data_IF_716807136376
#
_entry.id   IF_716807136376
#
_cell.length_a   1.000
_cell.length_b   1.000
_cell.length_c   1.000
_cell.angle_alpha   90.00
_cell.angle_beta   90.00
_cell.angle_gamma   90.00
#
_symmetry.space_group_name_H-M   'P 1'
#
loop_
_entity.id
_entity.type
_entity.pdbx_description
1 polymer ?
#
# COMPACT_ATOMS: atom_id res chain seq x y z
N UNK A 1 18.71 -9.18 -4.64
CA UNK A 1 17.80 -9.28 -3.62
C UNK A 1 16.09 -9.36 -4.90
N UNK A 2 15.50 -10.41 -4.89
CA UNK A 2 14.26 -10.41 -5.32
C UNK A 2 13.04 -9.70 -4.82
N UNK A 3 12.97 -8.41 -5.89
CA UNK A 3 11.94 -7.32 -5.29
C UNK A 3 10.57 -7.65 -6.00
N UNK A 4 10.09 -7.92 -4.58
CA UNK A 4 8.68 -8.82 -4.42
C UNK A 4 8.19 -7.58 -3.49
N UNK A 5 6.73 -7.47 -4.08
CA UNK A 5 5.62 -6.46 -3.64
C UNK A 5 4.35 -7.16 -3.50
N UNK A 6 4.32 -6.42 -2.12
CA UNK A 6 2.61 -6.80 -1.66
C UNK A 6 1.16 -5.94 -2.25
N UNK A 7 0.54 -6.50 -2.62
CA UNK A 7 -0.78 -5.13 -2.48
C UNK A 7 -1.98 -6.03 -2.21
N UNK A 8 -3.18 -4.89 -1.21
CA UNK A 8 -4.10 -5.54 -1.91
C UNK A 8 -4.84 -5.18 -3.35
N UNK A 9 -5.79 -6.05 -4.16
CA UNK A 9 -6.14 -6.15 -4.98
C UNK A 9 -7.27 -6.41 -5.40
N UNK A 10 -8.26 -5.54 -6.55
CA UNK A 10 -9.56 -6.23 -6.84
C UNK A 10 -9.74 -6.25 -8.76
N UNK A 11 -10.54 -7.65 -8.25
CA UNK A 11 -11.03 -7.69 -10.12
C UNK A 11 -12.23 -8.25 -10.31
N UNK A 12 -13.10 -7.59 -10.99
CA UNK A 12 -14.46 -7.94 -10.85
C UNK A 12 -15.30 -8.13 -9.45
N UNK A 13 -14.92 -7.12 -9.16
CA UNK A 13 -15.43 -6.79 -7.45
C UNK A 13 -15.22 -7.83 -6.46
N UNK A 14 -14.03 -8.98 -6.53
CA UNK A 14 -13.45 -9.67 -5.61
C UNK A 14 -12.61 -9.04 -5.11
N UNK A 15 -11.83 -8.73 -3.86
CA UNK A 15 -11.47 -7.97 -3.20
C UNK A 15 -10.26 -9.44 -2.71
N UNK A 16 -8.68 -9.27 -3.21
CA UNK A 16 -7.68 -10.13 -2.41
C UNK A 16 -6.47 -9.36 -2.57
N UNK A 17 -5.35 -10.14 -1.98
CA UNK A 17 -4.40 -9.67 -1.49
C UNK A 17 -3.55 -10.41 -2.39
N UNK A 18 -1.96 -9.97 -2.63
CA UNK A 18 -1.00 -10.98 -3.70
C UNK A 18 0.26 -10.34 -4.07
N UNK A 19 0.83 -11.11 -4.05
CA UNK A 19 2.18 -10.90 -4.44
C UNK A 19 2.58 -10.56 -6.31
N UNK A 20 3.46 -9.33 -6.01
CA UNK A 20 3.54 -8.81 -7.42
C UNK A 20 5.30 -8.94 -7.41
N UNK A 21 5.74 -9.19 -8.62
CA UNK A 21 6.91 -9.82 -9.47
C UNK A 21 6.64 -9.60 -10.68
N UNK A 22 7.75 -8.59 -10.96
CA UNK A 22 7.94 -8.32 -12.82
C UNK A 22 6.12 -8.36 -13.60
N UNK A 23 5.62 -7.47 -12.96
CA UNK A 23 4.31 -7.14 -13.94
C UNK A 23 3.19 -8.30 -13.75
N UNK A 24 3.60 -9.28 -12.48
CA UNK A 24 2.72 -10.42 -12.81
C UNK A 24 2.28 -10.68 -11.12
N UNK A 25 1.51 -11.66 -10.96
CA UNK A 25 0.61 -11.35 -9.24
C UNK A 25 0.66 -12.96 -9.03
N UNK A 26 1.19 -13.33 -8.12
CA UNK A 26 0.48 -14.59 -7.21
C UNK A 26 -0.53 -13.89 -6.13
N UNK A 27 -1.93 -14.57 -6.73
CA UNK A 27 -2.69 -14.24 -5.99
C UNK A 27 -3.35 -15.23 -4.34
N UNK A 28 -3.65 -14.68 -3.23
CA UNK A 28 -3.96 -15.15 -2.48
C UNK A 28 -4.20 -16.99 -2.23
N UNK A 29 -5.14 -16.99 -3.46
CA UNK A 29 -5.61 -18.46 -3.74
C UNK A 29 -4.39 -19.03 -4.40
N UNK A 30 -3.87 -18.13 -5.32
CA UNK A 30 -2.45 -19.17 -6.19
C UNK A 30 -1.40 -19.43 -5.00
N UNK A 31 -1.08 -18.36 -4.08
CA UNK A 31 -0.48 -19.01 -2.95
C UNK A 31 -0.78 -20.12 -2.29
N UNK A 32 -2.04 -20.23 -1.99
CA UNK A 32 -2.61 -21.25 -1.17
C UNK A 32 -2.19 -22.87 -1.70
N UNK A 33 -3.17 -22.50 -2.91
CA UNK A 33 -3.08 -23.56 -3.99
C UNK A 33 -1.34 -24.47 -4.67
N UNK A 34 -1.05 -23.62 -4.66
CA UNK A 34 0.91 -23.72 -4.71
C UNK A 34 1.49 -24.18 -3.69
N UNK A 35 1.47 -23.82 -2.34
CA UNK A 35 2.21 -23.96 -0.95
C UNK A 35 1.23 -24.73 -0.15
N UNK A 36 -0.16 -24.97 -0.58
CA UNK A 36 -0.88 -26.19 0.69
C UNK A 36 -0.77 -24.93 1.87
N UNK A 37 -0.55 -24.30 2.30
CA UNK A 37 -0.60 -23.29 3.34
C UNK A 37 -1.56 -22.57 3.31
N UNK A 38 -2.94 -22.82 4.34
CA UNK A 38 -4.07 -21.97 4.30
C UNK A 38 -3.46 -20.50 4.98
N UNK A 39 -3.83 -19.71 3.68
CA UNK A 39 -3.50 -17.79 4.34
C UNK A 39 -4.53 -17.05 4.56
N UNK A 40 -4.66 -15.99 5.84
CA UNK A 40 -5.48 -15.82 6.14
C UNK A 40 -6.29 -14.39 5.19
N UNK A 41 -7.79 -14.13 5.16
CA UNK A 41 -8.44 -13.59 4.51
C UNK A 41 -8.44 -12.16 4.16
N UNK A 42 -7.45 -11.72 5.39
CA UNK A 42 -7.24 -10.07 5.17
C UNK A 42 -5.54 -9.84 5.36
N UNK A 43 -5.21 -8.94 4.28
CA UNK A 43 -3.81 -8.55 3.99
C UNK A 43 -3.14 -8.23 5.23
N UNK A 44 -4.22 -7.70 6.87
CA UNK A 44 -3.77 -7.06 7.63
C UNK A 44 -2.81 -8.64 8.63
N UNK A 45 -3.90 -9.46 8.68
CA UNK A 45 -3.52 -10.67 9.91
C UNK A 45 -2.58 -11.45 8.98
N UNK A 46 -2.54 -11.32 7.59
CA UNK A 46 -0.84 -11.89 6.84
C UNK A 46 0.30 -11.18 7.26
N UNK A 47 -0.19 -9.83 7.23
CA UNK A 47 1.58 -8.76 7.38
C UNK A 47 1.54 -8.72 9.16
N UNK A 48 0.79 -9.06 9.81
CA UNK A 48 0.78 -8.97 11.36
C UNK A 48 1.02 -10.25 12.38
N UNK A 49 0.24 -11.33 11.64
CA UNK A 49 0.51 -12.31 12.31
C UNK A 49 1.89 -13.15 12.04
N UNK A 50 2.77 -13.01 11.25
CA UNK A 50 4.05 -13.21 10.92
C UNK A 50 3.50 -14.48 10.08
N UNK A 51 2.55 -14.77 9.48
CA UNK A 51 2.44 -15.48 7.67
C UNK A 51 3.33 -15.01 6.73
N UNK A 52 3.85 -13.87 6.41
CA UNK A 52 4.93 -13.66 5.44
C UNK A 52 5.98 -15.01 5.85
N UNK A 53 6.75 -14.96 7.18
CA UNK A 53 7.89 -15.03 7.60
C UNK A 53 7.78 -16.90 7.18
N UNK A 54 6.42 -17.41 7.28
CA UNK A 54 6.06 -19.08 7.82
C UNK A 54 6.30 -19.39 5.77
N UNK A 55 5.70 -18.60 4.69
CA UNK A 55 5.85 -19.04 3.87
C UNK A 55 6.58 -18.25 2.90
N UNK A 56 7.87 -17.23 2.98
CA UNK A 56 8.68 -16.51 2.33
C UNK A 56 9.29 -17.99 1.66
N UNK A 57 9.93 -18.68 2.19
CA UNK A 57 11.02 -19.86 1.48
C UNK A 57 9.84 -20.33 0.24
N UNK A 58 8.78 -21.27 0.61
CA UNK A 58 8.00 -21.28 -0.48
C UNK A 58 7.47 -20.55 -1.48
N UNK A 59 7.30 -19.01 -1.27
CA UNK A 59 6.83 -18.18 -2.46
C UNK A 59 8.15 -17.83 -3.14
N UNK A 60 8.96 -18.11 -2.56
CA UNK A 60 10.61 -18.33 -3.86
C UNK A 60 9.88 -18.88 -4.95
N UNK A 61 9.63 -20.27 -4.85
CA UNK A 61 9.13 -21.13 -6.27
C UNK A 61 7.76 -20.83 -6.77
N UNK A 62 6.81 -19.91 -6.13
CA UNK A 62 5.34 -19.51 -6.34
C UNK A 62 5.60 -19.27 -7.85
N UNK A 63 4.51 -20.00 -8.57
CA UNK A 63 4.42 -19.04 -10.19
C UNK A 63 3.38 -17.88 -10.32
N UNK A 64 3.57 -16.69 -10.45
CA UNK A 64 3.15 -15.80 -10.77
C UNK A 64 2.04 -15.86 -12.24
N UNK A 65 1.18 -16.09 -12.15
CA UNK A 65 -0.02 -16.40 -13.44
C UNK A 65 -0.41 -15.34 -14.11
N UNK A 66 -1.17 -14.29 -13.03
CA UNK A 66 -2.11 -13.67 -13.38
C UNK A 66 -1.20 -12.13 -14.05
N UNK A 67 -2.12 -11.29 -14.36
CA UNK A 67 -1.06 -10.22 -15.06
C UNK A 67 -1.31 -9.10 -14.05
N UNK A 68 -0.68 -7.88 -13.56
CA UNK A 68 -1.12 -7.06 -12.83
C UNK A 68 -2.14 -5.65 -13.60
N UNK A 69 -1.99 -5.73 -14.92
CA UNK A 69 -2.95 -4.77 -15.41
C UNK A 69 -4.12 -5.26 -15.63
N UNK A 70 -4.56 -6.76 -15.04
CA UNK A 70 -6.32 -7.20 -14.68
C UNK A 70 -6.47 -6.92 -13.54
N UNK A 71 -5.77 -6.09 -13.16
CA UNK A 71 -6.30 -5.92 -11.19
C UNK A 71 -6.39 -4.48 -11.22
N UNK A 72 -7.41 -3.92 -9.87
CA UNK A 72 -7.23 -2.46 -9.38
C UNK A 72 -6.58 -2.76 -8.33
N UNK A 73 -5.54 -1.98 -8.11
CA UNK A 73 -4.52 -2.00 -6.64
C UNK A 73 -5.63 -1.06 -5.93
N UNK A 74 -5.65 -1.53 -4.60
CA UNK A 74 -6.48 -0.69 -3.85
C UNK A 74 -5.20 0.28 -2.30
N UNK A 75 -5.56 0.82 -1.65
CA UNK A 75 -4.69 1.55 -1.05
C UNK A 75 -4.21 0.20 0.55
N UNK A 76 -3.06 0.19 0.61
CA UNK A 76 -2.44 -0.88 1.18
C UNK A 76 -3.30 -1.75 2.33
N UNK A 77 -3.66 -0.78 3.16
CA UNK A 77 -4.02 -0.90 4.30
C UNK A 77 -5.56 -0.51 4.22
N UNK A 78 -6.51 -1.26 4.41
CA UNK A 78 -7.95 -1.14 3.95
C UNK A 78 -8.39 -0.09 5.66
N UNK A 79 -7.92 -0.49 6.58
CA UNK A 79 -8.37 0.48 8.08
C UNK A 79 -7.50 0.68 8.84
N UNK A 80 -6.54 1.24 8.56
CA UNK A 80 -5.42 1.42 9.28
C UNK A 80 -5.54 2.55 10.77
N UNK A 81 -5.33 2.19 12.25
CA UNK A 81 -6.08 2.82 13.03
C UNK A 81 -4.95 4.63 12.69
N UNK A 82 -4.23 4.96 12.30
CA UNK A 82 -3.84 6.27 12.36
C UNK A 82 -3.16 6.32 11.07
N UNK A 83 -3.16 7.50 10.05
CA UNK A 83 -2.36 7.83 9.10
C UNK A 83 -1.29 9.22 9.64
N UNK A 84 -0.37 8.82 9.50
CA UNK A 84 0.91 10.19 10.54
C UNK A 84 1.69 10.77 8.95
N UNK A 85 1.57 12.12 9.14
CA UNK A 85 2.39 12.64 8.43
C UNK A 85 3.34 13.74 8.59
N UNK A 86 4.61 13.84 8.26
CA UNK A 86 5.68 14.75 8.87
C UNK A 86 5.21 16.09 7.76
N UNK A 87 5.33 17.28 8.87
CA UNK A 87 5.31 18.62 8.38
C UNK A 87 6.40 18.77 8.07
N UNK A 88 6.72 19.80 7.19
CA UNK A 88 8.35 20.14 5.89
C UNK A 88 8.97 18.80 5.86
N UNK A 89 9.04 17.69 5.44
CA UNK A 89 10.00 16.60 5.52
C UNK A 89 10.97 16.77 4.80
N UNK A 90 10.59 17.72 3.62
CA UNK A 90 11.75 17.77 2.93
C UNK A 90 12.64 19.01 2.95
N UNK A 91 13.53 19.60 2.90
CA UNK A 91 14.52 20.43 3.67
C UNK A 91 14.54 21.93 2.32
N UNK A 92 14.21 21.33 0.91
CA UNK A 92 13.81 22.57 0.27
C UNK A 92 12.30 23.22 0.86
N UNK A 93 11.68 22.37 0.86
CA UNK A 93 10.24 22.66 1.36
C UNK A 93 10.24 23.62 2.21
N UNK A 94 10.62 23.12 3.37
CA UNK A 94 10.76 23.79 4.66
C UNK A 94 11.52 25.31 3.93
N UNK A 95 12.46 25.37 3.47
CA UNK A 95 12.78 26.71 2.52
C UNK A 95 12.26 27.93 2.29
N UNK A 96 11.33 27.08 1.00
CA UNK A 96 10.56 27.75 0.10
C UNK A 96 9.67 28.46 1.58
N UNK A 97 8.97 28.11 2.35
CA UNK A 97 7.96 28.36 3.35
C UNK A 97 8.84 28.99 4.04
N UNK A 98 9.83 29.95 4.34
CA UNK A 98 10.52 29.90 5.19
C UNK A 98 10.27 29.48 6.61
N UNK A 99 10.56 28.15 6.71
CA UNK A 99 10.25 27.69 7.63
C UNK A 99 11.81 26.76 8.46
N UNK A 100 12.21 27.44 9.75
CA UNK A 100 12.91 26.95 10.42
C UNK A 100 12.90 25.71 10.53
N UNK A 101 14.01 24.45 10.57
CA UNK A 101 13.95 23.46 10.93
C UNK A 101 13.79 23.09 12.12
N UNK A 102 12.94 22.27 12.58
CA UNK A 102 12.76 22.30 14.52
C UNK A 102 13.93 20.76 14.31
N UNK A 103 14.05 20.57 15.87
CA UNK A 103 15.06 19.27 15.97
C UNK A 103 14.18 17.75 15.91
N UNK A 104 12.86 18.30 16.73
CA UNK A 104 12.02 17.49 16.62
C UNK A 104 10.89 17.54 15.38
N UNK A 105 10.62 16.29 15.13
CA UNK A 105 9.67 16.13 14.15
C UNK A 105 8.24 16.98 14.11
N UNK A 106 7.59 17.67 13.26
CA UNK A 106 5.97 18.42 13.34
C UNK A 106 5.24 17.35 12.98
N UNK A 107 4.58 16.75 13.31
CA UNK A 107 3.47 15.61 13.32
C UNK A 107 2.09 15.85 12.81
N UNK A 108 1.26 15.40 11.88
CA UNK A 108 -0.15 16.30 11.88
C UNK A 108 -0.62 14.74 11.49
N UNK A 109 -1.90 14.66 11.81
CA UNK A 109 -2.59 13.35 11.30
C UNK A 109 -3.61 13.71 10.26
N UNK A 110 -3.92 12.65 9.46
CA UNK A 110 -4.67 12.41 8.51
C UNK A 110 -6.01 11.37 8.72
N UNK A 111 -7.22 11.39 8.40
CA UNK A 111 -8.63 10.77 8.79
C UNK A 111 -8.40 9.63 7.26
N UNK A 112 -8.60 8.51 8.09
CA UNK A 112 -8.90 7.39 7.45
C UNK A 112 -9.96 7.37 6.18
N UNK A 113 -10.75 8.55 5.61
CA UNK A 113 -11.12 8.50 4.59
C UNK A 113 -10.91 9.17 3.67
N UNK A 114 -9.39 9.40 3.79
CA UNK A 114 -8.21 10.56 2.91
C UNK A 114 -7.53 9.44 2.53
N UNK A 115 -7.97 8.37 2.46
CA UNK A 115 -7.18 7.23 1.64
C UNK A 115 -8.16 6.55 0.41
N UNK A 116 -7.68 6.47 -0.56
CA UNK A 116 -7.45 5.92 -1.77
C UNK A 116 -6.90 4.84 -2.21
N UNK A 117 -7.12 4.15 -3.48
CA UNK A 117 -6.30 3.26 -4.31
C UNK A 117 -5.56 3.72 -5.48
N UNK A 118 -4.93 3.16 -6.15
CA UNK A 118 -3.65 3.89 -7.01
C UNK A 118 -4.64 4.07 -8.30
N UNK A 119 -4.15 5.18 -8.94
CA UNK A 119 -4.98 6.00 -10.18
C UNK A 119 -6.64 5.88 -10.03
N UNK A 120 -7.12 6.56 -8.39
CA UNK A 120 -8.24 6.69 -7.91
C UNK A 120 -8.70 8.16 -8.09
N UNK A 121 -9.78 8.09 -8.30
CA UNK A 121 -9.81 9.86 -8.57
C UNK A 121 -9.95 10.25 -7.43
N UNK A 122 -9.18 11.89 -7.36
CA UNK A 122 -9.41 12.71 -6.00
C UNK A 122 -10.25 13.72 -6.32
N UNK A 123 -11.49 13.57 -5.63
CA UNK A 123 -12.35 14.55 -5.25
C UNK A 123 -12.09 16.31 -5.02
N UNK A 124 -11.96 17.44 -5.65
CA UNK A 124 -11.46 18.57 -5.16
C UNK A 124 -12.64 18.60 -5.23
N UNK A 125 -13.03 19.58 -3.79
CA UNK A 125 -14.40 20.36 -3.68
C UNK A 125 -14.38 21.75 -3.75
N UNK A 126 -15.56 22.32 -4.56
CA UNK A 126 -15.56 23.61 -4.56
C UNK A 126 -15.37 24.75 -4.13
N UNK A 127 -14.76 24.35 -2.67
CA UNK A 127 -14.30 25.40 -1.61
C UNK A 127 -12.86 25.43 -1.59
N UNK A 128 -12.22 24.46 -2.39
CA UNK A 128 -10.94 24.35 -2.36
C UNK A 128 -10.42 24.99 -3.77
N UNK A 129 -9.41 25.85 -3.15
CA UNK A 129 -8.88 26.84 -4.44
C UNK A 129 -7.83 26.61 -5.05
N UNK A 130 -6.92 25.98 -4.22
CA UNK A 130 -5.34 25.03 -4.77
C UNK A 130 -5.44 23.81 -4.30
N UNK A 131 -5.34 22.91 -5.45
CA UNK A 131 -5.14 21.55 -4.88
C UNK A 131 -3.63 21.06 -4.94
N UNK A 132 -2.82 20.77 -3.79
CA UNK A 132 -1.60 20.43 -4.24
C UNK A 132 -1.53 18.92 -3.40
N UNK A 133 0.23 18.30 -4.07
CA UNK A 133 0.33 17.22 -3.93
C UNK A 133 1.90 16.88 -3.17
N UNK A 134 2.18 16.27 -2.01
CA UNK A 134 2.50 15.74 -1.15
C UNK A 134 3.21 14.79 -1.77
N UNK A 135 4.79 14.02 -1.21
CA UNK A 135 4.92 12.55 -1.14
C UNK A 135 5.69 12.45 0.55
N UNK A 136 5.43 11.38 0.77
CA UNK A 136 5.84 10.89 2.24
C UNK A 136 6.02 9.56 1.99
N UNK A 137 6.98 9.41 3.13
CA UNK A 137 8.11 8.24 3.55
C UNK A 137 7.55 7.37 4.45
#
# INVERSE_FOLDING_TARGET
MINMKIARLVRDGHETYGLIRDGKVATKDNMVNQTGVPLPFSIMDFLFEGWYDEIKDRIISTSFQDKLETFSILNPLPNPSKIICLTFNYPKHAKEQNYESTKEPVIFIKPRTTLCGTNSEIRCPNFVKQLDYEIEL
#
